data_IF_385478122438
#
_entry.id   IF_385478122438
#
_cell.length_a   1.000
_cell.length_b   1.000
_cell.length_c   1.000
_cell.angle_alpha   90.00
_cell.angle_beta   90.00
_cell.angle_gamma   90.00
#
_symmetry.space_group_name_H-M   'P 1'
#
loop_
_entity.id
_entity.type
_entity.pdbx_description
1 polymer ?
#
# COMPACT_ATOMS: atom_id res chain seq x y z
N UNK A 1 1.81 27.27 3.56
CA UNK A 1 2.49 26.50 4.44
C UNK A 1 1.80 24.91 3.86
N UNK A 2 2.57 23.99 3.85
CA UNK A 2 1.92 22.61 3.55
C UNK A 2 1.96 21.52 5.03
N UNK A 3 1.40 21.05 5.33
CA UNK A 3 1.52 19.63 5.83
C UNK A 3 2.88 18.87 5.82
N UNK A 4 3.64 19.11 6.43
CA UNK A 4 5.20 18.63 5.87
C UNK A 4 5.42 17.37 6.84
N UNK A 5 5.47 16.28 6.21
CA UNK A 5 6.05 14.69 7.05
C UNK A 5 7.46 14.64 7.23
N UNK A 6 7.60 15.04 8.28
CA UNK A 6 9.56 14.21 8.46
C UNK A 6 9.02 12.85 8.36
N UNK A 7 10.49 12.54 7.03
CA UNK A 7 10.49 11.07 7.13
C UNK A 7 11.07 10.50 8.04
N UNK A 8 12.10 10.99 8.94
CA UNK A 8 12.09 10.29 10.14
C UNK A 8 11.67 9.70 11.12
N UNK A 9 9.91 10.55 11.52
CA UNK A 9 9.18 10.19 12.18
C UNK A 9 8.86 8.69 11.03
N UNK A 10 8.27 8.95 10.53
CA UNK A 10 7.73 7.73 9.38
C UNK A 10 8.65 6.47 9.57
N UNK A 11 10.07 6.77 9.27
CA UNK A 11 10.93 5.52 9.33
C UNK A 11 11.33 5.47 10.54
N UNK A 12 11.75 6.13 11.64
CA UNK A 12 12.10 5.66 12.68
C UNK A 12 11.45 4.97 14.08
N UNK A 13 9.72 5.77 13.82
CA UNK A 13 8.88 5.25 14.69
C UNK A 13 8.18 4.03 14.04
N UNK A 14 7.72 4.04 12.64
CA UNK A 14 6.83 3.30 11.81
C UNK A 14 7.47 2.10 11.55
N UNK A 15 8.58 1.93 10.93
CA UNK A 15 9.62 1.06 10.65
C UNK A 15 11.07 0.73 11.34
N UNK A 16 10.53 0.52 12.50
CA UNK A 16 12.22 0.21 13.08
C UNK A 16 12.82 -0.59 12.64
N UNK A 17 12.76 -1.80 12.36
CA UNK A 17 13.65 -3.34 11.53
C UNK A 17 14.32 -2.49 10.54
N UNK A 18 13.53 -1.64 9.45
CA UNK A 18 13.95 -0.41 8.40
C UNK A 18 15.49 0.69 9.16
N UNK A 19 14.86 1.01 9.86
CA UNK A 19 15.76 1.83 10.69
C UNK A 19 16.92 1.32 11.31
N UNK A 20 16.75 0.42 11.78
CA UNK A 20 17.94 -0.50 12.54
C UNK A 20 18.68 -0.98 11.70
N UNK A 21 18.43 -1.85 10.72
CA UNK A 21 19.35 -2.44 9.17
C UNK A 21 19.75 -1.07 8.72
N UNK A 22 18.95 0.09 8.49
CA UNK A 22 20.18 1.10 7.88
C UNK A 22 21.22 1.69 8.69
N UNK A 23 21.11 1.77 10.07
CA UNK A 23 22.11 2.16 11.13
C UNK A 23 23.23 1.04 10.82
N UNK A 24 22.61 -0.29 10.72
CA UNK A 24 23.97 -1.10 10.63
C UNK A 24 24.55 -1.22 9.80
N UNK A 25 24.08 -0.63 8.52
CA UNK A 25 24.63 -0.61 7.30
C UNK A 25 25.36 0.72 6.73
N UNK A 26 24.76 1.51 7.19
CA UNK A 26 25.52 3.16 6.53
C UNK A 26 25.47 3.85 7.57
N UNK A 27 25.40 3.45 9.17
CA UNK A 27 25.64 4.33 10.18
C UNK A 27 24.39 5.26 10.26
N UNK A 28 24.52 5.60 11.67
CA UNK A 28 23.36 6.97 11.77
C UNK A 28 23.35 8.11 11.14
N UNK A 29 24.02 8.57 10.72
CA UNK A 29 23.81 10.43 9.92
C UNK A 29 23.08 10.88 9.18
N UNK A 30 21.96 9.64 8.64
CA UNK A 30 20.76 9.92 7.82
C UNK A 30 19.49 10.16 8.67
N UNK A 31 19.99 10.07 10.48
CA UNK A 31 18.79 10.49 10.88
C UNK A 31 18.69 12.18 11.31
N UNK A 32 20.01 12.36 11.13
CA UNK A 32 20.03 13.93 11.05
C UNK A 32 20.50 14.86 9.40
N UNK A 33 20.57 14.06 8.46
CA UNK A 33 20.65 14.00 6.97
C UNK A 33 20.13 13.16 5.89
N UNK A 34 18.91 13.40 5.28
CA UNK A 34 18.42 12.92 4.51
C UNK A 34 19.10 12.41 3.64
N UNK A 35 20.38 13.28 2.72
CA UNK A 35 21.16 12.92 1.72
C UNK A 35 22.34 11.62 1.60
N UNK A 36 22.50 11.58 3.42
CA UNK A 36 22.91 10.35 3.55
C UNK A 36 22.70 8.73 3.41
N UNK A 37 21.43 8.87 2.94
CA UNK A 37 21.03 7.35 2.53
C UNK A 37 21.31 7.42 1.34
N UNK A 38 21.93 8.19 0.33
CA UNK A 38 22.59 7.30 -0.97
C UNK A 38 23.88 6.78 -0.87
N UNK A 39 24.16 6.44 0.52
CA UNK A 39 25.33 5.58 1.06
C UNK A 39 25.05 4.13 0.44
N UNK A 40 23.44 3.46 0.50
CA UNK A 40 22.64 2.52 0.05
C UNK A 40 23.36 2.44 -1.35
N UNK A 41 23.74 2.74 -2.01
CA UNK A 41 23.73 2.56 -3.25
C UNK A 41 25.13 2.21 -3.00
N UNK A 42 25.75 2.30 -2.82
CA UNK A 42 27.43 1.12 -2.52
C UNK A 42 26.80 -0.24 -2.40
N UNK A 43 25.88 -0.26 -1.46
CA UNK A 43 25.26 -1.66 -1.73
C UNK A 43 24.03 -2.32 -2.44
N UNK A 44 23.85 -1.89 -3.71
CA UNK A 44 23.03 -1.80 -5.18
C UNK A 44 22.98 -3.36 -5.23
N UNK A 45 24.16 -3.99 -5.35
CA UNK A 45 24.62 -5.44 -5.75
C UNK A 45 24.67 -6.11 -4.76
N UNK A 46 25.05 -6.15 -3.51
CA UNK A 46 24.76 -7.03 -2.34
C UNK A 46 23.86 -7.61 -1.89
N UNK A 47 23.58 -8.45 -2.75
CA UNK A 47 22.84 -9.90 -2.10
C UNK A 47 22.61 -9.70 -0.84
N UNK A 48 23.06 -10.04 0.37
CA UNK A 48 22.70 -9.98 1.53
C UNK A 48 21.73 -8.61 2.28
N UNK A 49 22.35 -7.47 1.75
CA UNK A 49 21.64 -6.44 1.69
C UNK A 49 20.09 -6.33 1.42
N UNK A 50 20.25 -6.76 0.01
CA UNK A 50 18.73 -6.97 -0.99
C UNK A 50 17.74 -7.98 -0.26
N UNK A 51 18.17 -9.12 -0.10
CA UNK A 51 17.60 -9.88 0.49
C UNK A 51 17.19 -9.52 2.33
N UNK A 52 17.96 -8.57 2.78
CA UNK A 52 17.07 -8.49 4.34
C UNK A 52 16.26 -7.18 3.93
N UNK A 53 16.50 -6.39 2.89
CA UNK A 53 15.48 -5.45 2.35
C UNK A 53 13.80 -6.15 2.35
N UNK A 54 14.14 -7.06 1.32
CA UNK A 54 12.80 -7.79 0.98
C UNK A 54 12.74 -8.47 2.17
N UNK A 55 13.12 -9.29 2.72
CA UNK A 55 12.47 -9.98 4.66
C UNK A 55 11.91 -8.84 5.32
N UNK A 56 12.14 -7.56 5.65
CA UNK A 56 11.96 -6.18 6.35
C UNK A 56 10.84 -5.98 5.57
N UNK A 57 10.42 -6.27 4.60
CA UNK A 57 8.94 -5.42 3.54
C UNK A 57 7.56 -6.86 3.76
N UNK A 58 8.57 -7.98 3.34
CA UNK A 58 7.93 -9.38 3.89
C UNK A 58 7.23 -9.45 5.03
N UNK A 59 8.08 -9.18 5.89
CA UNK A 59 7.16 -8.79 7.69
C UNK A 59 6.47 -7.77 7.74
N UNK A 60 6.44 -6.79 7.34
CA UNK A 60 5.44 -5.25 7.44
C UNK A 60 4.35 -5.69 6.32
N UNK A 61 4.47 -6.46 5.47
CA UNK A 61 3.16 -6.84 4.96
C UNK A 61 2.35 -7.80 5.28
N UNK A 62 2.57 -9.04 5.86
CA UNK A 62 2.69 -9.93 7.11
C UNK A 62 1.65 -9.56 8.46
N UNK A 63 2.55 -8.25 8.76
CA UNK A 63 2.08 -7.30 9.70
C UNK A 63 0.51 -6.77 9.46
N UNK A 64 0.74 -6.06 8.02
CA UNK A 64 -0.14 -5.33 7.49
C UNK A 64 -1.37 -6.13 7.22
N UNK A 65 -1.28 -7.56 6.75
CA UNK A 65 -2.09 -8.38 6.45
C UNK A 65 -2.49 -8.91 7.93
N UNK A 66 -2.16 -9.28 9.08
CA UNK A 66 -2.57 -9.58 10.07
C UNK A 66 -3.51 -8.35 10.79
N UNK A 67 -3.54 -7.24 10.80
CA UNK A 67 -4.27 -6.24 11.12
C UNK A 67 -5.26 -5.58 10.29
N UNK A 68 -5.55 -6.19 8.87
CA UNK A 68 -6.33 -6.33 8.31
C UNK A 68 -7.24 -7.21 8.37
N UNK A 69 -6.94 -8.32 8.82
CA UNK A 69 -7.61 -9.76 9.09
C UNK A 69 -8.25 -9.53 10.60
N UNK A 70 -8.09 -8.65 10.98
CA UNK A 70 -8.54 -8.89 12.61
C UNK A 70 -9.64 -7.69 12.57
N UNK A 71 -9.26 -6.76 11.83
CA UNK A 71 -10.17 -5.36 12.04
C UNK A 71 -11.49 -4.99 10.91
N UNK A 72 -10.82 -5.92 10.00
CA UNK A 72 -11.78 -5.93 8.42
C UNK A 72 -12.29 -7.44 8.04
N UNK A 73 -11.64 -8.38 8.91
CA UNK A 73 -12.16 -9.88 8.07
C UNK A 73 -11.63 -9.95 6.99
N UNK A 74 -10.98 -9.20 6.05
CA UNK A 74 -10.10 -9.31 4.87
C UNK A 74 -9.12 -10.46 5.05
N UNK A 75 -8.52 -11.50 4.38
CA UNK A 75 -7.59 -11.82 4.08
C UNK A 75 -6.45 -11.00 2.67
N UNK A 76 -5.21 -10.83 3.17
CA UNK A 76 -4.48 -10.51 2.27
C UNK A 76 -3.41 -11.23 2.03
N UNK A 77 -3.56 -11.65 0.54
CA UNK A 77 -2.37 -12.67 -0.12
C UNK A 77 -0.94 -11.71 0.21
N UNK A 78 0.39 -12.21 0.93
CA UNK A 78 1.15 -11.37 1.24
C UNK A 78 1.99 -11.60 -0.17
N UNK A 79 1.86 -12.16 -0.75
CA UNK A 79 2.65 -12.53 -1.90
C UNK A 79 2.47 -11.78 -3.17
N UNK A 80 1.14 -11.07 -3.53
CA UNK A 80 0.53 -9.80 -3.94
C UNK A 80 1.36 -8.64 -3.94
N UNK A 81 1.25 -8.46 -5.44
CA UNK A 81 1.88 -6.75 -5.20
C UNK A 81 1.17 -5.93 -4.45
N UNK A 82 1.00 -4.94 -3.63
CA UNK A 82 0.19 -4.26 -3.04
C UNK A 82 0.28 -2.73 -3.06
N UNK A 83 -0.71 -2.38 -3.94
CA UNK A 83 -0.95 -0.83 -4.28
C UNK A 83 -1.98 -0.18 -3.34
N UNK A 84 -1.63 0.68 -2.90
CA UNK A 84 -1.70 1.33 -1.75
C UNK A 84 -2.19 2.95 -1.73
N UNK A 85 -2.88 3.55 -2.04
CA UNK A 85 -3.80 4.68 -2.31
C UNK A 85 -4.23 5.38 -0.47
N UNK A 86 -3.79 5.83 0.25
CA UNK A 86 -4.12 6.45 1.48
C UNK A 86 -4.05 7.17 1.68
N UNK A 87 -5.33 8.22 1.25
CA UNK A 87 -5.19 9.88 1.23
C UNK A 87 -6.76 9.98 1.76
N UNK A 88 -6.63 11.14 2.52
CA UNK A 88 -8.64 11.92 2.06
C UNK A 88 -8.93 11.84 0.78
N UNK A 89 -10.45 11.72 0.24
CA UNK A 89 -10.86 11.85 -1.02
C UNK A 89 -10.68 13.11 -1.46
N UNK A 90 -10.13 13.03 -2.59
CA UNK A 90 -10.87 14.10 -3.01
C UNK A 90 -10.06 13.92 -4.70
N UNK A 91 -11.05 14.75 -5.38
CA UNK A 91 -10.98 14.72 -6.97
C UNK A 91 -9.15 15.13 -7.78
N UNK A 92 -9.22 15.77 -7.12
CA UNK A 92 -7.23 16.20 -7.72
C UNK A 92 -6.13 15.15 -7.26
N UNK A 93 -6.91 14.18 -5.98
CA UNK A 93 -5.72 12.71 -5.46
C UNK A 93 -6.06 11.65 -6.49
N UNK A 94 -7.12 11.86 -7.16
CA UNK A 94 -7.04 10.97 -8.71
C UNK A 94 -7.91 9.41 -8.16
N UNK A 95 -8.14 9.25 -7.10
CA UNK A 95 -8.73 7.82 -6.65
C UNK A 95 -9.80 7.06 -7.58
N UNK A 96 -10.50 8.25 -8.24
CA UNK A 96 -11.31 7.60 -9.35
C UNK A 96 -11.06 7.42 -10.75
N UNK A 97 -9.66 7.70 -10.72
CA UNK A 97 -8.60 6.99 -12.33
C UNK A 97 -8.17 6.13 -11.44
N UNK A 98 -7.75 5.15 -10.56
CA UNK A 98 -7.27 4.22 -9.71
C UNK A 98 -8.42 3.12 -9.53
N UNK A 99 -9.98 3.86 -9.56
CA UNK A 99 -10.84 2.98 -9.73
C UNK A 99 -11.10 2.58 -10.85
N UNK A 100 -10.93 3.46 -11.74
CA UNK A 100 -11.22 2.97 -13.40
C UNK A 100 -9.91 1.43 -14.16
N UNK A 101 -8.88 2.45 -13.06
CA UNK A 101 -7.78 1.27 -13.66
C UNK A 101 -7.57 -0.41 -12.95
N UNK A 102 -8.80 -0.14 -11.78
CA UNK A 102 -9.08 -1.54 -10.98
C UNK A 102 -9.85 -2.10 -12.23
N UNK A 103 -10.84 -1.26 -12.53
CA UNK A 103 -11.87 -2.14 -13.47
C UNK A 103 -11.30 -2.26 -14.88
N UNK A 104 -10.67 -1.80 -15.40
CA UNK A 104 -9.71 -2.33 -16.18
C UNK A 104 -9.26 -4.03 -15.89
N UNK A 105 -8.39 -3.68 -15.23
CA UNK A 105 -7.74 -4.77 -14.74
C UNK A 105 -8.92 -6.09 -14.41
N UNK A 106 -9.84 -5.60 -13.82
CA UNK A 106 -10.89 -6.75 -13.72
C UNK A 106 -11.17 -7.55 -14.99
N UNK A 107 -11.61 -6.45 -16.17
CA UNK A 107 -12.19 -6.37 -17.33
C UNK A 107 -10.89 -7.39 -17.79
N UNK A 108 -9.51 -6.88 -17.88
CA UNK A 108 -8.53 -8.06 -18.48
C UNK A 108 -8.43 -9.82 -18.01
N UNK A 109 -8.58 -9.87 -16.73
CA UNK A 109 -8.80 -11.00 -15.97
C UNK A 109 -10.19 -11.72 -16.46
N UNK A 110 -10.87 -11.06 -16.51
CA UNK A 110 -12.30 -11.69 -17.31
C UNK A 110 -12.03 -12.20 -18.17
N UNK A 111 -11.28 -11.60 -19.16
CA UNK A 111 -10.84 -11.94 -20.54
C UNK A 111 -9.64 -12.82 -20.85
N UNK A 112 -9.22 -13.48 -20.00
CA UNK A 112 -8.39 -14.51 -19.67
C UNK A 112 -6.63 -13.89 -19.67
N UNK A 113 -6.60 -12.46 -19.38
CA UNK A 113 -5.28 -12.29 -19.67
C UNK A 113 -5.08 -11.85 -17.50
N UNK A 114 -4.66 -12.98 -16.97
CA UNK A 114 -3.93 -12.97 -15.99
C UNK A 114 -3.15 -12.88 -16.16
N UNK A 115 -2.46 -11.90 -14.31
CA UNK A 115 -1.66 -11.18 -13.50
C UNK A 115 -0.43 -12.39 -13.42
N UNK A 116 0.76 -12.10 -13.63
CA UNK A 116 1.82 -13.12 -13.46
C UNK A 116 1.70 -13.33 -11.60
N UNK A 117 1.67 -12.16 -10.95
CA UNK A 117 1.91 -11.54 -10.02
C UNK A 117 0.35 -11.12 -9.17
N UNK A 118 -0.50 -11.34 -8.64
CA UNK A 118 -1.47 -11.59 -8.40
C UNK A 118 -1.44 -9.58 -7.64
N UNK A 119 -2.32 -9.07 -7.35
CA UNK A 119 -2.75 -7.62 -6.91
C UNK A 119 -3.66 -7.45 -5.98
N UNK A 120 -3.33 -6.72 -5.43
CA UNK A 120 -4.12 -6.20 -3.54
C UNK A 120 -3.82 -4.93 -3.95
N UNK A 121 -5.31 -4.27 -4.16
CA UNK A 121 -5.52 -2.52 -3.69
C UNK A 121 -6.29 -2.27 -2.55
N UNK A 122 -5.40 -1.14 -2.00
CA UNK A 122 -5.95 -0.73 -0.48
C UNK A 122 -6.15 0.19 -0.09
N UNK A 123 -7.46 1.07 -0.07
CA UNK A 123 -7.78 2.20 -0.20
C UNK A 123 -7.83 2.64 1.71
N UNK A 124 -7.68 4.04 1.97
CA UNK A 124 -7.77 4.76 2.86
C UNK A 124 -8.62 5.47 2.56
N UNK A 125 -9.89 6.48 3.03
CA UNK A 125 -9.76 7.52 2.57
C UNK A 125 -11.48 7.98 3.64
N UNK A 126 -11.22 9.34 3.86
CA UNK A 126 -12.28 10.05 4.04
C UNK A 126 -12.90 11.08 3.75
N UNK A 127 -14.19 11.29 3.55
CA UNK A 127 -14.40 12.19 2.66
C UNK A 127 -15.45 13.20 3.76
N UNK A 128 -15.98 14.85 3.65
CA UNK A 128 -16.54 15.47 4.26
C UNK A 128 -18.30 14.92 4.13
N UNK A 129 -19.09 15.09 4.96
CA UNK A 129 -20.56 14.84 5.00
C UNK A 129 -20.78 15.66 3.37
N UNK A 130 -20.60 16.59 3.46
CA UNK A 130 -21.21 17.94 2.60
C UNK A 130 -20.60 17.62 0.84
N UNK A 131 -19.14 16.50 0.63
CA UNK A 131 -18.68 16.49 -1.00
C UNK A 131 -19.20 15.09 -1.18
N UNK A 132 -20.81 15.07 -1.71
CA UNK A 132 -21.31 14.23 -2.57
C UNK A 132 -20.39 13.59 -3.64
N UNK A 133 -19.65 13.90 -4.25
CA UNK A 133 -18.82 13.52 -5.57
C UNK A 133 -17.71 12.51 -4.39
N UNK A 134 -17.20 12.86 -3.34
CA UNK A 134 -16.26 12.00 -2.80
C UNK A 134 -17.19 10.72 -1.89
N UNK A 135 -18.22 10.91 -1.87
CA UNK A 135 -18.78 10.15 -1.10
C UNK A 135 -19.47 8.97 -2.50
N UNK A 136 -19.53 9.50 -3.47
CA UNK A 136 -20.28 8.32 -4.70
C UNK A 136 -18.67 7.79 -5.13
N UNK A 137 -17.31 8.50 -4.59
CA UNK A 137 -16.36 7.60 -5.08
C UNK A 137 -16.18 6.63 -4.44
N UNK A 138 -16.00 6.89 -3.09
CA UNK A 138 -15.96 5.87 -1.66
C UNK A 138 -16.97 4.75 -2.25
N UNK A 139 -17.86 5.42 -2.16
CA UNK A 139 -19.41 4.01 -2.31
C UNK A 139 -19.35 3.11 -3.56
N UNK A 140 -18.13 3.68 -5.07
CA UNK A 140 -18.08 3.12 -5.81
C UNK A 140 -16.67 2.02 -5.56
N UNK A 141 -16.18 2.38 -4.71
CA UNK A 141 -14.61 1.50 -4.24
C UNK A 141 -15.25 0.30 -3.98
N UNK A 142 -16.11 0.79 -2.71
CA UNK A 142 -17.27 -0.43 -1.94
C UNK A 142 -17.79 -1.39 -2.81
N UNK A 143 -18.08 -1.01 -3.42
CA UNK A 143 -19.22 -1.64 -4.70
C UNK A 143 -18.22 -2.67 -5.49
N UNK A 144 -16.76 -1.59 -6.00
CA UNK A 144 -15.86 -2.86 -6.60
C UNK A 144 -15.37 -3.73 -5.90
N UNK A 145 -15.10 -3.64 -4.59
CA UNK A 145 -14.76 -4.85 -3.61
C UNK A 145 -15.47 -5.34 -3.40
N UNK A 146 -16.56 -5.55 -3.19
CA UNK A 146 -17.95 -7.06 -3.07
C UNK A 146 -17.71 -7.46 -4.36
N UNK A 147 -17.55 -6.90 -5.74
CA UNK A 147 -17.70 -7.71 -6.72
C UNK A 147 -16.63 -8.41 -6.90
N UNK A 148 -14.96 -7.48 -6.66
CA UNK A 148 -14.06 -8.15 -7.07
C UNK A 148 -13.80 -9.42 -6.26
N UNK A 149 -13.55 -8.71 -4.98
CA UNK A 149 -13.71 -10.41 -3.65
C UNK A 149 -14.53 -11.25 -3.47
N UNK A 150 -15.69 -11.64 -4.68
CA UNK A 150 -16.64 -12.44 -4.57
C UNK A 150 -16.57 -13.06 -5.85
N UNK A 151 -16.01 -12.31 -6.85
CA UNK A 151 -15.74 -13.17 -7.90
C UNK A 151 -14.82 -14.65 -8.17
N UNK A 152 -15.12 -15.45 -8.22
CA UNK A 152 -14.24 -17.00 -8.15
C UNK A 152 -12.87 -17.11 -8.75
N UNK A 153 -13.48 -15.84 -10.61
CA UNK A 153 -12.64 -15.88 -11.50
C UNK A 153 -11.45 -15.33 -11.32
N UNK A 154 -11.85 -13.91 -10.98
CA UNK A 154 -11.04 -12.65 -10.47
C UNK A 154 -10.09 -12.58 -9.21
N UNK A 155 -10.98 -12.95 -8.02
CA UNK A 155 -10.00 -13.32 -6.82
C UNK A 155 -8.97 -13.88 -6.45
N UNK A 156 -8.70 -14.83 -7.21
CA UNK A 156 -7.42 -15.14 -7.24
C UNK A 156 -6.11 -14.41 -7.04
N UNK A 157 -6.73 -13.71 -8.17
CA UNK A 157 -5.31 -12.51 -8.96
C UNK A 157 -5.32 -11.41 -8.59
N UNK A 158 -6.58 -10.95 -7.99
CA UNK A 158 -6.94 -9.45 -7.20
C UNK A 158 -7.91 -9.34 -6.44
N UNK A 159 -7.12 -8.60 -5.54
CA UNK A 159 -8.05 -8.34 -4.11
C UNK A 159 -8.25 -6.78 -4.29
N UNK A 160 -9.32 -6.03 -4.17
CA UNK A 160 -9.79 -4.71 -3.46
C UNK A 160 -10.06 -4.57 -1.72
N UNK A 161 -9.10 -3.87 -1.14
CA UNK A 161 -10.10 -3.14 0.37
C UNK A 161 -10.23 -1.64 0.66
N UNK A 162 -11.00 -1.51 0.95
CA UNK A 162 -11.27 -0.48 1.60
C UNK A 162 -11.21 -0.32 2.71
N UNK A 163 -10.00 0.38 3.28
CA UNK A 163 -10.19 0.75 5.24
C UNK A 163 -10.48 1.66 5.75
N UNK A 164 -12.03 0.93 7.00
CA UNK A 164 -12.78 2.15 7.33
C UNK A 164 -11.79 2.61 8.36
N UNK A 165 -11.64 3.97 8.71
CA UNK A 165 -11.68 4.91 9.82
C UNK A 165 -9.97 5.34 10.07
N UNK A 166 -9.45 4.67 9.04
CA UNK A 166 -8.59 4.77 8.82
C UNK A 166 -7.30 6.23 9.29
N UNK A 167 -6.60 6.29 9.97
CA UNK A 167 -5.56 7.27 10.66
C UNK A 167 -4.16 7.43 10.40
N UNK A 168 -3.44 8.16 10.71
CA UNK A 168 -2.12 7.82 10.68
C UNK A 168 -1.38 7.92 11.72
#
# INVERSE_FOLDING_TARGET
>A
KTNGITFRRWLLSCNRELASFLSDTIGDGFKKDADKLEKLLEFADDQAVLDRLAEIKSEKKKELAAYVKEAEGVVLNTDSIFDIQVKRLHEYKRQQMNALYIIHKYLEIKGGKKPSTPLTFIFGAKAAPAYVIAQDIIHLLLVLQEIINHDPEVSPYMTLLMVENYNV
#
